data_IF_906374738915
#
_entry.id   IF_906374738915
#
_cell.length_a   1.000
_cell.length_b   1.000
_cell.length_c   1.000
_cell.angle_alpha   90.00
_cell.angle_beta   90.00
_cell.angle_gamma   90.00
#
_symmetry.space_group_name_H-M   'P 1'
#
loop_
_entity.id
_entity.type
_entity.pdbx_description
1 polymer ?
#
# COMPACT_ATOMS: atom_id res chain seq x y z
N UNK A 1 17.98 -65.35 -20.89
CA UNK A 1 16.64 -65.86 -21.62
C UNK A 1 15.17 -65.13 -20.37
N UNK A 2 14.72 -63.32 -20.89
CA UNK A 2 14.17 -63.23 -22.33
C UNK A 2 14.45 -61.32 -22.19
N UNK A 3 14.04 -60.89 -23.36
CA UNK A 3 14.06 -59.35 -23.85
C UNK A 3 12.64 -59.42 -23.36
N UNK A 4 11.97 -58.45 -23.73
CA UNK A 4 12.28 -56.92 -23.92
C UNK A 4 11.54 -55.64 -22.85
N UNK A 5 11.75 -53.99 -23.20
CA UNK A 5 12.29 -52.81 -23.39
C UNK A 5 10.99 -52.62 -24.54
N UNK A 6 10.95 -51.14 -24.32
CA UNK A 6 9.98 -50.10 -25.20
C UNK A 6 9.42 -49.35 -23.99
N UNK A 7 8.90 -48.31 -24.49
CA UNK A 7 9.96 -47.10 -25.82
C UNK A 7 9.38 -46.03 -24.97
N UNK A 8 9.94 -44.38 -25.47
CA UNK A 8 10.00 -42.95 -25.24
C UNK A 8 8.96 -42.89 -25.70
N UNK A 9 9.12 -41.41 -25.87
CA UNK A 9 8.87 -39.98 -26.34
C UNK A 9 7.39 -39.61 -27.02
N UNK A 10 7.00 -39.11 -27.50
CA UNK A 10 7.23 -37.45 -27.19
C UNK A 10 6.57 -36.44 -27.79
N UNK A 11 5.79 -35.12 -27.18
CA UNK A 11 5.02 -34.10 -28.12
C UNK A 11 4.52 -33.11 -27.45
N UNK A 12 5.00 -31.76 -27.23
CA UNK A 12 4.98 -30.70 -28.39
C UNK A 12 3.63 -31.09 -29.50
N UNK A 13 2.56 -30.05 -29.49
CA UNK A 13 2.67 -28.84 -29.31
C UNK A 13 1.21 -28.25 -30.34
N UNK A 14 0.53 -26.48 -29.67
CA UNK A 14 0.28 -25.47 -29.13
C UNK A 14 -0.18 -24.53 -29.88
N UNK A 15 0.12 -23.31 -28.71
CA UNK A 15 -0.62 -22.28 -29.37
C UNK A 15 -2.04 -21.99 -29.23
N UNK A 16 -2.37 -20.55 -28.99
CA UNK A 16 -3.86 -19.73 -29.03
C UNK A 16 -4.60 -19.55 -27.85
N UNK A 17 -4.76 -18.15 -27.69
CA UNK A 17 -4.81 -16.90 -28.18
C UNK A 17 -5.89 -16.41 -28.59
N UNK A 18 -5.91 -15.11 -27.54
CA UNK A 18 -6.98 -14.33 -27.88
C UNK A 18 -8.68 -14.62 -27.35
N UNK A 19 -9.45 -14.18 -26.64
CA UNK A 19 -9.34 -12.75 -26.31
C UNK A 19 -10.97 -11.81 -26.80
N UNK A 20 -11.72 -11.51 -26.49
CA UNK A 20 -13.14 -10.80 -26.65
C UNK A 20 -14.00 -10.29 -25.75
N UNK A 21 -13.38 -8.99 -25.44
CA UNK A 21 -14.13 -8.13 -24.71
C UNK A 21 -15.30 -7.85 -25.54
N UNK A 22 -16.56 -7.90 -24.66
CA UNK A 22 -17.77 -7.37 -25.92
C UNK A 22 -17.88 -6.10 -24.93
N UNK A 23 -17.66 -4.45 -25.15
CA UNK A 23 -18.53 -3.52 -25.13
C UNK A 23 -20.01 -3.10 -25.26
N UNK A 24 -20.72 -2.78 -23.99
CA UNK A 24 -21.66 -2.67 -24.33
C UNK A 24 -21.63 -0.53 -24.57
N UNK A 25 -21.52 -0.46 -25.92
CA UNK A 25 -22.12 1.28 -25.99
C UNK A 25 -23.50 1.56 -26.59
N UNK A 26 -23.94 2.05 -25.05
CA UNK A 26 -25.26 2.75 -25.06
C UNK A 26 -25.58 3.85 -25.67
N UNK A 27 -26.00 4.33 -26.70
CA UNK A 27 -26.53 5.69 -26.44
C UNK A 27 -27.54 5.80 -26.87
N UNK A 28 -28.00 7.18 -25.82
CA UNK A 28 -29.29 7.58 -25.67
C UNK A 28 -28.93 9.07 -25.70
N UNK A 29 -29.40 9.29 -27.36
CA UNK A 29 -29.49 10.81 -27.58
C UNK A 29 -30.58 11.49 -27.08
N UNK A 30 -30.90 12.71 -26.52
CA UNK A 30 -32.02 13.10 -26.30
C UNK A 30 -32.04 14.59 -24.91
N UNK A 31 -32.17 15.71 -24.44
CA UNK A 31 -32.68 16.60 -25.66
C UNK A 31 -32.31 17.77 -25.58
N UNK A 32 -33.10 19.12 -26.33
CA UNK A 32 -32.33 20.48 -26.21
C UNK A 32 -33.70 20.89 -24.90
N UNK A 33 -32.32 22.16 -24.48
CA UNK A 33 -33.14 23.30 -23.38
C UNK A 33 -32.67 24.29 -23.05
N UNK A 34 -32.89 25.34 -23.67
CA UNK A 34 -32.55 26.75 -23.52
C UNK A 34 -33.34 27.32 -22.12
N UNK A 35 -32.38 27.75 -21.68
CA UNK A 35 -33.25 29.37 -20.53
C UNK A 35 -32.16 29.52 -19.77
N UNK A 36 -31.28 31.08 -20.35
CA UNK A 36 -31.78 31.86 -20.21
C UNK A 36 -31.29 32.55 -18.60
N UNK A 37 -31.51 33.43 -18.03
CA UNK A 37 -31.29 34.37 -17.27
C UNK A 37 -30.95 34.73 -15.97
N UNK A 38 -29.76 35.42 -15.20
CA UNK A 38 -29.56 35.84 -13.88
C UNK A 38 -28.32 36.51 -13.85
N UNK A 39 -28.22 37.80 -13.92
CA UNK A 39 -27.03 38.60 -14.20
C UNK A 39 -27.45 39.05 -12.16
N UNK A 40 -26.39 38.60 -11.49
CA UNK A 40 -26.70 39.54 -9.89
C UNK A 40 -25.17 40.28 -9.07
N UNK A 41 -24.93 40.90 -9.93
CA UNK A 41 -24.01 41.61 -8.98
C UNK A 41 -24.44 42.36 -7.60
N UNK A 42 -24.05 41.98 -6.69
CA UNK A 42 -24.27 42.38 -5.08
C UNK A 42 -22.92 42.90 -4.68
N UNK A 43 -22.72 44.00 -4.10
CA UNK A 43 -21.63 44.40 -3.80
C UNK A 43 -21.58 44.44 -2.64
N UNK A 44 -20.21 44.37 -1.67
CA UNK A 44 -19.85 45.45 -0.44
C UNK A 44 -20.17 44.80 0.82
N UNK A 45 -18.79 44.40 1.44
CA UNK A 45 -18.67 43.65 2.89
C UNK A 45 -17.60 43.95 3.59
N UNK A 46 -16.67 44.42 3.29
CA UNK A 46 -15.46 44.94 3.91
C UNK A 46 -15.50 45.61 5.52
N UNK A 47 -14.98 44.68 6.03
CA UNK A 47 -14.71 44.57 7.50
C UNK A 47 -12.98 43.63 7.68
N UNK A 48 -12.33 44.69 8.34
CA UNK A 48 -10.97 45.14 8.60
C UNK A 48 -10.58 43.90 9.47
N UNK A 49 -8.88 44.04 9.62
CA UNK A 49 -8.48 42.88 10.43
C UNK A 49 -8.26 43.11 11.38
N UNK A 50 -8.57 42.35 12.55
CA UNK A 50 -7.57 42.23 13.83
C UNK A 50 -6.99 40.80 14.17
N UNK A 51 -5.45 40.61 13.78
CA UNK A 51 -4.67 41.21 14.75
C UNK A 51 -4.27 40.12 15.78
N UNK A 52 -3.95 39.58 15.79
CA UNK A 52 -3.36 37.96 16.31
C UNK A 52 -2.38 37.36 15.85
N UNK A 53 -1.14 38.02 16.00
CA UNK A 53 0.31 37.34 16.15
C UNK A 53 0.36 36.95 17.25
N UNK A 54 0.50 35.82 17.01
CA UNK A 54 0.48 34.82 18.31
C UNK A 54 2.15 33.83 17.72
N UNK A 55 3.05 33.37 18.37
CA UNK A 55 4.44 32.74 17.58
C UNK A 55 4.24 31.43 17.66
N UNK A 56 4.66 30.96 16.54
CA UNK A 56 5.37 29.59 16.21
C UNK A 56 4.08 29.01 15.13
N UNK A 57 3.37 29.76 14.31
CA UNK A 57 2.95 29.00 13.64
C UNK A 57 3.44 28.39 12.32
N UNK A 58 4.03 26.59 12.78
CA UNK A 58 5.25 25.73 12.32
C UNK A 58 3.71 25.69 10.59
N UNK A 59 4.73 26.14 9.53
CA UNK A 59 4.25 26.39 8.28
C UNK A 59 2.85 25.19 7.94
N UNK A 60 1.95 25.72 7.85
CA UNK A 60 0.72 24.60 7.68
C UNK A 60 0.53 24.06 6.05
N UNK A 61 0.70 22.54 6.68
CA UNK A 61 0.86 22.16 5.63
C UNK A 61 0.03 21.97 4.22
N UNK A 62 0.41 22.52 2.74
CA UNK A 62 -0.28 22.32 1.72
C UNK A 62 -1.55 21.03 1.76
N UNK A 63 -2.88 21.01 1.14
CA UNK A 63 -3.50 19.77 0.99
C UNK A 63 -2.60 18.31 0.94
N UNK A 64 -1.65 18.52 -0.17
CA UNK A 64 -1.36 17.39 -0.58
C UNK A 64 -0.05 16.86 0.33
N UNK A 65 0.29 18.14 0.96
CA UNK A 65 1.18 17.53 2.31
C UNK A 65 0.92 16.94 3.20
N UNK A 66 0.00 17.34 3.80
CA UNK A 66 -0.83 16.67 4.69
C UNK A 66 -1.51 15.35 4.03
N UNK A 67 -1.80 14.83 3.18
CA UNK A 67 -2.07 13.87 2.48
C UNK A 67 -0.91 12.93 2.28
N UNK A 68 -0.22 13.41 1.62
CA UNK A 68 1.06 12.29 1.59
C UNK A 68 1.72 11.68 3.31
N UNK A 69 1.80 12.93 4.47
CA UNK A 69 1.91 12.55 5.65
C UNK A 69 0.68 11.34 6.01
N UNK A 70 -0.67 11.58 5.66
CA UNK A 70 -1.42 10.78 6.43
C UNK A 70 -0.90 9.68 5.75
N UNK A 71 -0.90 9.45 4.59
CA UNK A 71 -0.84 8.04 3.54
C UNK A 71 0.60 7.14 4.18
N UNK A 72 1.63 8.49 4.51
CA UNK A 72 2.63 7.60 4.73
C UNK A 72 2.66 7.13 6.84
N UNK A 73 1.48 7.56 7.16
CA UNK A 73 1.13 6.82 8.80
C UNK A 73 0.64 5.72 8.78
N UNK A 74 -0.63 5.89 7.66
CA UNK A 74 -1.55 4.91 7.18
C UNK A 74 -0.44 3.50 6.89
N UNK A 75 0.14 3.69 6.06
CA UNK A 75 1.33 2.56 5.50
C UNK A 75 2.37 1.96 6.76
N UNK A 76 2.41 3.17 7.53
CA UNK A 76 3.31 2.11 8.91
C UNK A 76 2.10 1.67 9.94
N UNK A 77 1.39 1.80 9.77
CA UNK A 77 0.36 1.09 10.93
C UNK A 77 -0.06 -0.12 10.40
N UNK A 78 -0.36 -0.05 8.83
CA UNK A 78 -0.41 -1.23 7.68
C UNK A 78 0.86 -2.62 8.28
N UNK A 79 2.25 -1.65 8.63
CA UNK A 79 3.46 -2.56 9.11
C UNK A 79 3.53 -2.76 10.45
N UNK A 80 2.62 -2.10 11.20
CA UNK A 80 3.31 -2.04 12.69
C UNK A 80 2.81 -3.27 13.12
N UNK A 81 3.72 -4.14 14.30
CA UNK A 81 3.03 -4.81 15.01
C UNK A 81 1.61 -4.78 16.04
N UNK A 82 1.47 -3.79 15.92
CA UNK A 82 -0.12 -3.55 17.12
C UNK A 82 -0.48 -2.30 15.83
N UNK A 83 -1.05 -2.64 14.83
CA UNK A 83 -1.59 -1.34 13.65
C UNK A 83 -2.89 -0.05 14.25
N UNK A 84 -3.34 -0.76 15.43
CA UNK A 84 -4.58 0.26 16.01
C UNK A 84 -3.75 1.01 16.88
N UNK A 85 -3.00 0.62 17.62
CA UNK A 85 -1.85 1.71 18.35
C UNK A 85 -1.37 2.67 17.72
N UNK A 86 -0.44 2.03 16.38
CA UNK A 86 -0.32 2.78 15.67
C UNK A 86 -1.10 3.58 14.64
N UNK A 87 -2.37 3.39 14.19
CA UNK A 87 -3.33 4.35 13.70
C UNK A 87 -3.91 5.59 14.62
N UNK A 88 -3.98 4.81 16.20
CA UNK A 88 -4.36 5.79 17.21
C UNK A 88 -3.13 6.97 17.04
N UNK A 89 -1.97 6.74 17.27
CA UNK A 89 -0.87 6.93 17.43
C UNK A 89 -0.79 8.11 16.02
N UNK A 90 -0.92 7.51 15.28
CA UNK A 90 -0.98 8.99 14.05
C UNK A 90 -2.39 9.79 14.21
N UNK A 91 -2.94 9.53 14.66
CA UNK A 91 -4.55 10.54 15.07
C UNK A 91 -4.34 11.55 15.78
N UNK A 92 -3.11 11.32 16.78
CA UNK A 92 -2.41 12.43 17.60
C UNK A 92 -1.63 13.24 16.67
N UNK A 93 -1.23 13.48 15.45
CA UNK A 93 -0.25 14.25 15.10
C UNK A 93 -0.57 15.70 14.55
N UNK A 94 -0.48 16.31 15.24
CA UNK A 94 -0.84 17.80 15.25
C UNK A 94 -0.96 18.60 13.66
N UNK A 95 0.20 17.96 12.82
CA UNK A 95 -0.14 18.54 11.52
C UNK A 95 -0.52 17.72 10.44
N UNK A 96 -1.76 16.79 10.99
CA UNK A 96 -2.66 15.99 9.75
C UNK A 96 -4.11 17.37 10.37
N UNK A 97 -4.87 17.72 9.25
CA UNK A 97 -6.27 18.18 9.52
C UNK A 97 -7.09 17.80 10.30
N UNK A 98 -7.88 17.93 11.30
CA UNK A 98 -8.84 17.63 12.27
C UNK A 98 -9.86 16.79 11.65
N UNK A 99 -10.32 16.36 10.12
CA UNK A 99 -11.29 15.48 9.50
C UNK A 99 -10.31 14.05 9.25
N UNK A 100 -8.92 14.34 9.31
CA UNK A 100 -8.16 12.99 8.90
C UNK A 100 -7.80 12.33 9.87
N UNK A 101 -7.82 13.29 11.21
CA UNK A 101 -7.18 12.71 12.44
C UNK A 101 -9.02 11.79 13.48
N UNK A 102 -9.85 12.16 13.04
CA UNK A 102 -11.58 11.68 13.03
C UNK A 102 -11.69 11.00 12.34
N UNK A 103 -10.80 10.56 11.19
CA UNK A 103 -10.67 9.43 10.27
C UNK A 103 -10.37 8.03 10.44
N UNK A 104 -9.24 8.63 11.74
CA UNK A 104 -8.17 7.39 11.99
C UNK A 104 -8.47 7.01 13.36
N UNK A 105 -9.21 7.45 13.53
CA UNK A 105 -9.98 7.27 14.86
C UNK A 105 -11.05 6.53 14.68
N UNK A 106 -12.14 6.83 13.49
CA UNK A 106 -13.11 5.83 13.83
C UNK A 106 -13.38 4.86 12.57
N UNK A 107 -11.67 4.31 12.24
CA UNK A 107 -11.95 3.32 11.40
C UNK A 107 -12.47 2.00 12.31
N UNK A 108 -13.20 1.15 11.41
CA UNK A 108 -13.31 -0.25 11.92
C UNK A 108 -12.08 -0.79 12.34
N UNK A 109 -12.14 -1.55 13.59
CA UNK A 109 -11.22 -2.24 14.33
C UNK A 109 -10.56 -3.50 13.53
N UNK A 110 -11.38 -4.30 13.59
CA UNK A 110 -11.31 -5.66 12.54
C UNK A 110 -10.89 -5.18 10.94
N UNK A 111 -11.33 -4.73 10.57
CA UNK A 111 -11.29 -3.81 9.46
C UNK A 111 -9.83 -3.57 9.06
N UNK A 112 -9.09 -2.66 9.75
CA UNK A 112 -7.86 -2.05 10.24
C UNK A 112 -6.88 -3.58 10.68
N UNK A 113 -6.76 -4.49 11.43
CA UNK A 113 -6.60 -5.62 11.67
C UNK A 113 -6.38 -6.45 10.06
N UNK A 114 -7.33 -6.99 9.69
CA UNK A 114 -7.43 -7.53 8.42
C UNK A 114 -6.54 -6.50 7.39
N UNK A 115 -6.85 -5.44 7.19
CA UNK A 115 -5.94 -5.14 6.28
C UNK A 115 -4.45 -5.04 6.60
N UNK A 116 -4.41 -5.08 7.49
CA UNK A 116 -2.40 -5.20 8.16
C UNK A 116 -2.07 -6.47 7.96
N UNK A 117 -2.96 -8.02 8.01
CA UNK A 117 -2.75 -9.18 7.92
C UNK A 117 -2.63 -9.32 6.64
N UNK A 118 -3.43 -8.64 5.63
CA UNK A 118 -3.72 -8.74 3.85
C UNK A 118 -1.97 -8.18 3.65
N UNK A 119 -1.65 -6.78 3.84
CA UNK A 119 -0.54 -6.47 3.40
C UNK A 119 0.59 -7.45 4.00
N UNK A 120 0.61 -7.75 5.41
CA UNK A 120 1.73 -9.00 5.40
C UNK A 120 1.79 -10.15 4.56
N UNK A 121 0.53 -10.30 4.72
CA UNK A 121 0.52 -11.91 3.79
C UNK A 121 1.13 -11.90 2.02
N UNK A 122 0.65 -10.56 1.45
CA UNK A 122 0.69 -10.01 -0.13
C UNK A 122 2.39 -9.70 0.07
N UNK A 123 2.88 -8.75 0.67
CA UNK A 123 4.41 -8.66 0.79
C UNK A 123 4.80 -9.88 1.10
N UNK A 124 4.79 -11.18 2.35
CA UNK A 124 5.21 -11.87 1.88
C UNK A 124 5.57 -13.33 0.95
N UNK A 125 4.27 -13.40 0.36
CA UNK A 125 4.10 -14.08 -1.01
C UNK A 125 4.72 -13.34 -2.04
N UNK A 126 5.29 -11.80 -1.86
CA UNK A 126 6.18 -11.47 -3.17
C UNK A 126 7.81 -11.71 -2.98
N UNK A 127 7.72 -11.80 -1.47
CA UNK A 127 9.10 -11.93 -1.21
C UNK A 127 9.36 -13.19 -1.90
N UNK A 128 9.00 -14.19 -1.04
CA UNK A 128 9.41 -15.61 -1.48
C UNK A 128 9.16 -16.10 -3.25
N UNK A 129 8.58 -15.52 -3.94
CA UNK A 129 8.38 -15.09 -5.53
C UNK A 129 9.70 -14.34 -5.97
N UNK A 130 10.00 -13.47 -5.15
CA UNK A 130 10.93 -12.67 -5.90
C UNK A 130 11.93 -13.19 -5.67
N UNK A 131 12.64 -14.46 -4.81
CA UNK A 131 14.24 -14.86 -4.14
C UNK A 131 14.20 -15.92 -3.57
N UNK A 132 14.61 -16.42 -4.65
CA UNK A 132 15.18 -18.30 -4.27
C UNK A 132 15.63 -18.20 -3.25
N UNK A 133 16.87 -17.91 -2.71
CA UNK A 133 17.74 -16.72 -0.92
C UNK A 133 16.64 -17.60 -0.13
N UNK A 134 15.16 -16.72 0.06
CA UNK A 134 14.37 -16.32 0.75
C UNK A 134 13.18 -17.68 0.87
N UNK A 135 12.77 -18.15 -0.29
CA UNK A 135 12.52 -19.37 -0.26
C UNK A 135 13.26 -20.75 0.51
N UNK A 136 14.43 -20.74 0.16
CA UNK A 136 15.29 -21.87 0.36
C UNK A 136 15.65 -21.43 1.96
N UNK A 137 15.33 -20.51 2.44
CA UNK A 137 15.94 -19.94 3.91
C UNK A 137 14.51 -20.71 4.37
N UNK A 138 13.15 -19.76 4.09
CA UNK A 138 11.99 -20.63 4.71
C UNK A 138 12.03 -21.86 5.14
N UNK A 139 12.40 -22.52 3.67
CA UNK A 139 12.14 -24.17 3.67
C UNK A 139 13.26 -24.47 5.13
N UNK A 140 14.40 -24.08 4.92
CA UNK A 140 15.35 -24.83 6.30
C UNK A 140 14.98 -24.02 7.70
N UNK A 141 14.71 -23.12 7.62
CA UNK A 141 13.97 -22.72 9.05
C UNK A 141 12.79 -21.63 9.04
N UNK A 142 11.74 -21.89 9.25
CA UNK A 142 10.53 -21.15 8.80
C UNK A 142 10.48 -20.17 10.19
N UNK A 143 11.67 -20.47 11.27
CA UNK A 143 10.94 -19.65 12.53
C UNK A 143 11.66 -18.42 12.78
N UNK A 144 13.12 -19.13 12.44
CA UNK A 144 14.10 -17.52 12.06
C UNK A 144 13.70 -17.21 10.33
N UNK A 145 13.48 -17.39 9.82
CA UNK A 145 12.69 -16.41 8.41
C UNK A 145 11.41 -15.87 9.09
N UNK A 146 10.69 -16.46 9.51
CA UNK A 146 9.45 -15.45 10.17
C UNK A 146 9.85 -14.41 10.55
N UNK A 147 10.90 -14.65 11.69
CA UNK A 147 11.04 -13.38 12.48
C UNK A 147 12.05 -12.65 11.76
N UNK A 148 12.60 -12.86 10.73
CA UNK A 148 13.40 -11.96 10.31
C UNK A 148 12.40 -11.38 9.16
N UNK A 149 11.99 -11.69 8.85
CA UNK A 149 10.35 -11.17 7.67
C UNK A 149 9.33 -10.43 8.21
N UNK A 150 8.99 -10.45 10.12
CA UNK A 150 8.61 -9.68 11.19
C UNK A 150 9.48 -8.09 10.90
N UNK A 151 10.41 -8.01 11.38
CA UNK A 151 11.44 -7.08 11.24
C UNK A 151 11.45 -6.16 10.39
N UNK A 152 11.77 -6.99 9.28
CA UNK A 152 11.70 -6.49 7.69
C UNK A 152 10.69 -5.63 7.37
N UNK A 153 9.62 -6.52 7.62
CA UNK A 153 7.95 -5.69 7.36
C UNK A 153 7.92 -4.53 8.33
N UNK A 154 8.06 -4.52 9.24
CA UNK A 154 7.77 -3.10 10.14
C UNK A 154 9.21 -2.35 9.93
N UNK A 155 10.52 -2.60 9.91
CA UNK A 155 11.51 -1.82 9.57
C UNK A 155 11.55 -1.00 8.26
N UNK A 156 11.07 -1.57 6.76
CA UNK A 156 11.14 -1.18 5.46
C UNK A 156 9.73 -0.90 4.83
N UNK A 157 8.91 0.41 4.20
CA UNK A 157 7.58 0.67 3.81
C UNK A 157 7.68 -0.08 2.67
N UNK A 158 6.40 -0.70 2.61
CA UNK A 158 5.81 -1.69 1.77
C UNK A 158 5.69 -1.06 -0.06
N UNK A 159 6.93 -0.97 -0.52
CA UNK A 159 6.94 0.09 -1.65
C UNK A 159 6.91 -0.56 -2.67
N UNK A 160 6.99 -1.77 -3.16
CA UNK A 160 7.30 -2.70 -3.93
C UNK A 160 5.82 -3.86 -4.33
N UNK A 161 5.39 -3.05 -5.38
CA UNK A 161 3.83 -4.17 -6.41
C UNK A 161 4.18 -5.15 -6.57
N UNK A 162 5.33 -5.42 -7.46
CA UNK A 162 6.03 -6.66 -8.02
C UNK A 162 6.88 -7.55 -7.19
N UNK A 163 7.14 -9.03 -7.44
CA UNK A 163 8.20 -10.05 -6.21
C UNK A 163 9.42 -9.44 -6.85
N UNK A 164 10.06 -8.75 -7.68
CA UNK A 164 11.91 -8.85 -8.18
C UNK A 164 11.23 -7.63 -7.11
N UNK A 165 11.18 -6.31 -7.04
CA UNK A 165 11.04 -5.13 -6.50
C UNK A 165 11.25 -5.44 -4.84
N UNK A 166 10.38 -6.55 -4.66
CA UNK A 166 10.34 -6.91 -3.25
C UNK A 166 11.88 -7.59 -2.51
N UNK A 167 11.97 -8.70 -3.38
CA UNK A 167 13.01 -9.60 -3.17
C UNK A 167 14.55 -8.39 -2.67
N UNK A 168 14.48 -6.81 -3.89
CA UNK A 168 15.54 -5.95 -3.71
C UNK A 168 15.63 -5.21 -2.75
N UNK A 169 14.28 -4.89 -2.04
CA UNK A 169 13.90 -4.45 -1.05
C UNK A 169 14.77 -4.91 0.45
N UNK A 170 14.32 -6.50 0.31
CA UNK A 170 14.81 -7.23 1.58
C UNK A 170 15.96 -7.47 1.48
N UNK A 171 16.59 -7.76 0.12
CA UNK A 171 18.31 -7.24 0.22
C UNK A 171 18.84 -6.33 0.72
N UNK A 172 18.71 -5.49 0.57
CA UNK A 172 18.97 -4.28 1.12
C UNK A 172 19.17 -3.95 2.53
N UNK A 173 18.23 -4.89 3.05
CA UNK A 173 17.51 -4.15 4.29
C UNK A 173 18.72 -5.39 5.29
N UNK A 174 18.62 -6.90 4.56
CA UNK A 174 20.07 -7.82 4.83
C UNK A 174 21.24 -7.26 5.00
N UNK A 175 21.76 -6.36 3.86
CA UNK A 175 22.79 -5.90 3.83
C UNK A 175 22.71 -4.16 4.99
N UNK A 176 22.00 -4.13 5.59
CA UNK A 176 21.81 -2.87 6.15
C UNK A 176 22.49 -3.32 7.51
N UNK A 177 23.00 -2.47 8.80
CA UNK A 177 23.88 -3.15 9.54
C UNK A 177 23.01 -3.21 10.78
N UNK A 178 20.98 -2.92 10.59
CA UNK A 178 19.97 -3.63 11.32
C UNK A 178 19.49 -4.94 11.26
N UNK A 179 20.49 -5.83 9.71
CA UNK A 179 19.98 -7.28 9.84
C UNK A 179 19.76 -7.88 10.81
N UNK A 180 19.46 -9.20 10.52
CA UNK A 180 19.60 -10.18 12.02
C UNK A 180 20.97 -10.81 11.27
N UNK A 181 22.08 -11.17 12.13
CA UNK A 181 22.83 -11.58 11.87
C UNK A 181 22.57 -13.14 11.67
N UNK A 182 23.28 -13.85 10.54
CA UNK A 182 22.23 -15.19 10.36
C UNK A 182 23.45 -16.37 11.06
N UNK A 183 22.99 -17.60 11.45
CA UNK A 183 23.56 -18.10 11.80
C UNK A 183 24.38 -18.75 10.75
N UNK A 184 25.48 -19.16 10.64
CA UNK A 184 26.39 -20.43 10.19
C UNK A 184 26.42 -21.33 10.31
#
# INVERSE_FOLDING_TARGET
MTRAAGGRAAGRAARGGAGEARGGAGEARGGAGEARGGAGEARGGAREARGGAGEGAAARLTGAQAHARYEARVARAMTAEDPLAALRAAAEDPALPPALRKALLGADEDGVRMSALLVARLRFERLLRGSPEAEAWFDSDPAEFSAAFRRYHAEVPPTAFFPPGEARLFRRWMESPSAPARAR
#
